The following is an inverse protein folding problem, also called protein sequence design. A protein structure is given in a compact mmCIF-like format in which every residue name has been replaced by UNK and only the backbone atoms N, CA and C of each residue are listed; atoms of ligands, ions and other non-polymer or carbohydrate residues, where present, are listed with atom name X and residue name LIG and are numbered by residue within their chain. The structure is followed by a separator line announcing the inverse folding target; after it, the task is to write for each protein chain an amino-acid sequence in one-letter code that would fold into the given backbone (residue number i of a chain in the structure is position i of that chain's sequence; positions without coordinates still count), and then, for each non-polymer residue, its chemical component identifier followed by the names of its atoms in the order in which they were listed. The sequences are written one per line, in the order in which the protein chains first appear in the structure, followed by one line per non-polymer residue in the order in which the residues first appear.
data_IF_269393801115
#
_entry.id   IF_269393801115
#
_cell.length_a   1.000
_cell.length_b   1.000
_cell.length_c   1.000
_cell.angle_alpha   90.00
_cell.angle_beta   90.00
_cell.angle_gamma   90.00
#
_symmetry.space_group_name_H-M   'P 1'
#
loop_
_entity.id
_entity.type
_entity.pdbx_description
1 polymer ?
#
# COMPACT_ATOMS: atom_id res chain seq x y z
N UNK A 1 1.45 22.45 -1.22
CA UNK A 1 0.56 22.00 -2.25
C UNK A 1 1.11 20.63 -2.88
N UNK A 2 2.53 20.58 -2.60
CA UNK A 2 3.34 19.19 -2.70
C UNK A 2 3.28 17.63 -1.37
N UNK A 3 3.15 18.83 -0.54
CA UNK A 3 2.64 17.84 1.03
C UNK A 3 1.19 16.90 0.95
N UNK A 4 0.43 18.39 0.11
CA UNK A 4 -1.51 17.55 0.24
C UNK A 4 -0.99 16.26 -1.04
N UNK A 5 -0.15 16.64 -2.13
CA UNK A 5 -0.09 15.82 -3.16
C UNK A 5 0.56 14.26 -2.43
N UNK A 6 1.79 14.45 -1.87
CA UNK A 6 2.05 13.31 -1.45
C UNK A 6 1.20 12.47 -0.31
N UNK A 7 0.01 13.66 0.61
CA UNK A 7 -0.76 13.03 1.26
C UNK A 7 -1.80 12.14 0.74
N UNK A 8 -2.19 12.67 -0.71
CA UNK A 8 -2.82 11.86 -1.44
C UNK A 8 -2.55 10.31 -2.45
N UNK A 9 -1.30 10.68 -2.77
CA UNK A 9 -0.39 9.13 -3.26
C UNK A 9 -0.17 8.41 -2.45
N UNK A 10 -0.33 8.93 -1.05
CA UNK A 10 0.21 7.93 0.64
C UNK A 10 -1.52 6.81 0.65
N UNK A 11 -2.51 8.23 -0.05
CA UNK A 11 -3.93 7.42 0.83
C UNK A 11 -3.90 6.49 -0.79
N UNK A 12 -3.90 6.94 -2.04
CA UNK A 12 -4.08 5.92 -3.08
C UNK A 12 -3.38 4.03 -2.86
N UNK A 13 -2.09 4.76 -2.77
CA UNK A 13 -1.24 3.33 -2.64
C UNK A 13 -1.47 2.71 -0.85
N UNK A 14 -2.36 2.65 -0.60
CA UNK A 14 -2.90 2.06 0.75
C UNK A 14 -4.30 1.49 0.31
N UNK A 15 -4.85 1.88 -1.14
CA UNK A 15 -6.05 1.39 -1.27
C UNK A 15 -5.58 -0.55 -1.71
N UNK A 16 -4.75 -0.33 -2.90
CA UNK A 16 -3.87 -1.77 -2.83
C UNK A 16 -4.25 -3.07 -2.30
N UNK A 17 -3.16 -2.35 -1.03
CA UNK A 17 -3.01 -3.76 -0.28
C UNK A 17 -4.22 -4.31 0.61
N UNK A 18 -5.21 -2.94 1.47
CA UNK A 18 -6.24 -3.17 2.14
C UNK A 18 -7.27 -3.63 0.48
N UNK A 19 -7.34 -3.50 -0.22
CA UNK A 19 -8.35 -3.84 -1.44
C UNK A 19 -7.59 -5.29 -1.55
N UNK A 20 -6.97 -6.07 -1.88
CA UNK A 20 -6.61 -6.83 -2.11
C UNK A 20 -7.01 -7.98 -0.91
N UNK A 21 -6.44 -7.54 0.34
CA UNK A 21 -7.19 -7.98 1.47
C UNK A 21 -8.32 -8.23 2.15
N UNK A 22 -9.39 -7.86 1.57
CA UNK A 22 -10.95 -7.57 1.65
C UNK A 22 -11.24 -8.39 0.52
N UNK A 23 -10.53 -8.28 -0.69
CA UNK A 23 -10.96 -9.38 -1.69
C UNK A 23 -10.63 -10.53 -1.43
N UNK A 24 -9.44 -11.11 -0.56
CA UNK A 24 -9.10 -12.59 -0.04
C UNK A 24 -10.79 -12.70 0.86
N UNK A 25 -10.41 -11.94 1.91
CA UNK A 25 -11.78 -12.26 2.69
C UNK A 25 -13.61 -12.91 2.23
N UNK A 26 -13.64 -11.84 1.49
CA UNK A 26 -15.18 -12.08 0.46
C UNK A 26 -14.92 -13.06 -0.92
N UNK A 27 -13.79 -13.89 -1.17
CA UNK A 27 -13.55 -14.51 -1.90
C UNK A 27 -13.69 -15.94 -1.43
N UNK A 28 -15.18 -16.71 -1.11
CA UNK A 28 -15.76 -17.76 -0.43
C UNK A 28 -14.83 -18.79 -0.79
N UNK A 29 -13.84 -19.16 -1.30
CA UNK A 29 -13.49 -20.16 -1.81
C UNK A 29 -12.27 -21.13 -1.01
N UNK A 30 -12.91 -21.15 0.54
CA UNK A 30 -12.53 -21.59 1.63
C UNK A 30 -10.89 -21.77 1.96
N UNK A 31 -10.12 -21.30 1.35
CA UNK A 31 -8.59 -21.23 1.47
C UNK A 31 -8.08 -19.66 1.16
N UNK A 32 -8.59 -19.19 2.16
CA UNK A 32 -8.26 -17.58 2.01
C UNK A 32 -6.89 -16.94 2.92
N UNK A 33 -6.70 -17.56 3.40
CA UNK A 33 -5.82 -17.55 4.72
C UNK A 33 -4.20 -18.60 4.52
N UNK A 34 -4.03 -18.74 2.84
CA UNK A 34 -3.00 -18.99 2.88
C UNK A 34 -1.36 -17.93 2.66
N UNK A 35 -0.26 -18.85 2.52
CA UNK A 35 0.94 -17.93 2.23
C UNK A 35 0.84 -17.14 1.23
N UNK A 36 0.35 -17.41 0.20
CA UNK A 36 -0.11 -17.34 -1.35
C UNK A 36 -0.81 -15.74 -1.65
N UNK A 37 -1.77 -15.78 -0.92
CA UNK A 37 -2.76 -14.54 -0.30
C UNK A 37 -2.08 -13.49 0.22
N UNK A 38 -1.20 -13.98 1.70
CA UNK A 38 -0.55 -12.91 2.01
C UNK A 38 0.82 -12.18 1.24
N UNK A 39 1.14 -13.37 0.55
CA UNK A 39 2.37 -13.00 -0.12
C UNK A 39 1.87 -11.41 -1.13
N UNK A 40 0.79 -11.78 -1.95
CA UNK A 40 0.72 -10.85 -2.61
C UNK A 40 -0.35 -9.64 -1.85
N UNK A 41 -0.72 -9.67 -0.77
CA UNK A 41 -0.74 -8.50 0.34
C UNK A 41 0.06 -7.74 0.83
N UNK A 42 1.28 -8.52 0.45
CA UNK A 42 2.76 -7.87 1.78
C UNK A 42 3.16 -7.41 0.24
N UNK A 43 2.96 -8.03 -0.65
CA UNK A 43 3.93 -7.60 -2.02
C UNK A 43 3.36 -5.81 -2.23
N UNK A 44 2.37 -5.91 -2.11
CA UNK A 44 0.64 -4.73 -2.47
C UNK A 44 1.03 -3.67 -2.14
N UNK A 45 1.78 -3.78 -0.77
CA UNK A 45 2.48 -2.60 -0.17
C UNK A 45 3.68 -1.55 -0.54
N UNK A 46 3.93 -2.36 -1.91
CA UNK A 46 5.34 -1.47 -2.62
C UNK A 46 5.66 -0.37 -3.17
N UNK A 47 4.31 0.21 -3.72
CA UNK A 47 4.06 1.08 -3.80
C UNK A 47 4.00 2.60 -2.66
N UNK A 48 3.28 2.08 -1.70
CA UNK A 48 3.59 2.67 -0.57
C UNK A 48 4.50 3.20 0.14
N UNK A 49 5.85 1.97 0.26
CA UNK A 49 6.96 2.22 0.56
C UNK A 49 7.78 3.23 0.05
N UNK A 50 7.62 2.91 -1.63
CA UNK A 50 8.10 3.92 -2.33
C UNK A 50 7.79 5.66 -2.58
N UNK A 51 6.31 5.74 -1.64
CA UNK A 51 5.71 6.75 -1.67
C UNK A 51 6.40 7.30 -0.30
N UNK A 52 6.68 7.23 0.71
CA UNK A 52 6.82 7.23 1.78
C UNK A 52 8.58 7.92 1.83
N UNK A 53 9.38 6.87 0.73
CA UNK A 53 10.62 6.86 0.33
C UNK A 53 10.97 8.30 -0.63
N UNK A 54 10.13 8.58 -1.50
CA UNK A 54 9.73 9.58 -1.99
C UNK A 54 9.52 10.95 -1.07
N UNK A 55 8.62 10.95 -0.52
CA UNK A 55 8.25 12.05 0.30
C UNK A 55 9.54 12.22 1.17
N UNK A 56 10.31 11.47 1.76
CA UNK A 56 11.37 11.69 2.94
C UNK A 56 12.21 12.09 1.72
N UNK A 57 12.51 12.15 0.40
CA UNK A 57 13.86 12.84 -0.17
C UNK A 57 13.16 13.69 -0.75
N UNK A 58 12.06 14.38 -1.06
CA UNK A 58 11.92 15.75 -1.35
C UNK A 58 11.52 16.38 -0.52
N UNK A 59 10.46 16.25 0.86
CA UNK A 59 10.01 16.79 1.98
C UNK A 59 10.76 16.54 3.22
N UNK A 60 12.07 15.52 3.51
CA UNK A 60 13.12 15.90 4.38
C UNK A 60 13.92 15.91 4.42
N UNK A 61 14.68 16.05 3.17
CA UNK A 61 16.24 16.38 3.04
C UNK A 61 16.08 17.85 2.98
N UNK A 62 15.34 18.79 3.98
CA UNK A 62 15.15 20.14 3.35
C UNK A 62 14.54 20.48 5.09
N UNK A 63 15.37 19.87 6.36
CA UNK A 63 15.28 20.07 7.67
C UNK A 63 16.94 20.44 8.23
#
# INVERSE_FOLDING_TARGET
MIKRLFLLIQFLSLIAPVGIFFTYIIMDEGDQFTYEHYWVTGMSFIPFLFTLLLKSIFLGTNK
#
